data_IF_587262774391
#
_entry.id   IF_587262774391
#
_cell.length_a   1.000
_cell.length_b   1.000
_cell.length_c   1.000
_cell.angle_alpha   90.00
_cell.angle_beta   90.00
_cell.angle_gamma   90.00
#
_symmetry.space_group_name_H-M   'P 1'
#
loop_
_entity.id
_entity.type
_entity.pdbx_description
1 polymer ?
#
# COMPACT_ATOMS: atom_id res chain seq x y z
N UNK A 1 86.55 -150.99 -11.58
CA UNK A 1 85.13 -151.49 -10.94
C UNK A 1 84.34 -149.75 -9.65
N UNK A 2 85.23 -149.15 -9.12
CA UNK A 2 84.78 -147.99 -8.74
C UNK A 2 84.87 -146.56 -9.39
N UNK A 3 85.93 -146.82 -9.91
CA UNK A 3 85.59 -145.51 -10.62
C UNK A 3 84.56 -144.77 -11.49
N UNK A 4 84.02 -145.89 -12.34
CA UNK A 4 82.81 -146.03 -13.16
C UNK A 4 81.17 -146.02 -12.25
N UNK A 5 81.59 -146.28 -11.07
CA UNK A 5 80.10 -145.80 -10.24
C UNK A 5 80.24 -144.65 -9.76
N UNK A 6 81.61 -143.85 -9.45
CA UNK A 6 81.77 -142.60 -9.26
C UNK A 6 81.50 -141.56 -10.67
N UNK A 7 81.74 -141.84 -11.12
CA UNK A 7 81.67 -141.37 -12.56
C UNK A 7 79.82 -140.85 -12.95
N UNK A 8 79.71 -142.30 -12.72
CA UNK A 8 77.63 -142.63 -12.56
C UNK A 8 76.88 -141.42 -11.65
N UNK A 9 77.71 -141.79 -10.69
CA UNK A 9 76.89 -140.83 -9.57
C UNK A 9 76.99 -139.66 -9.44
N UNK A 10 78.30 -138.96 -9.86
CA UNK A 10 78.83 -137.75 -10.24
C UNK A 10 78.08 -137.02 -11.19
N UNK A 11 77.94 -138.15 -12.24
CA UNK A 11 76.58 -137.52 -13.38
C UNK A 11 75.22 -137.09 -12.98
N UNK A 12 74.87 -138.19 -11.99
CA UNK A 12 73.64 -137.83 -11.47
C UNK A 12 73.43 -136.95 -10.60
N UNK A 13 74.57 -136.74 -10.11
CA UNK A 13 74.56 -135.58 -9.21
C UNK A 13 74.56 -134.07 -9.96
N UNK A 14 75.17 -133.98 -11.02
CA UNK A 14 75.06 -133.18 -12.06
C UNK A 14 73.89 -133.09 -12.81
N UNK A 15 73.12 -134.13 -12.99
CA UNK A 15 71.75 -133.73 -13.97
C UNK A 15 70.59 -133.37 -12.42
N UNK A 16 70.89 -133.68 -11.23
CA UNK A 16 70.15 -133.24 -10.44
C UNK A 16 70.66 -131.84 -9.76
N UNK A 17 71.57 -131.19 -9.68
CA UNK A 17 72.21 -129.68 -9.20
C UNK A 17 71.19 -129.51 -10.77
N UNK A 18 71.28 -129.61 -12.36
CA UNK A 18 70.67 -129.23 -13.20
C UNK A 18 69.15 -128.44 -12.94
N UNK A 19 69.01 -129.96 -12.74
CA UNK A 19 67.30 -129.92 -12.83
C UNK A 19 67.09 -129.30 -11.24
N UNK A 20 67.98 -128.48 -10.41
CA UNK A 20 67.15 -128.14 -8.94
C UNK A 20 67.04 -126.31 -9.42
N UNK A 21 68.45 -126.29 -10.24
CA UNK A 21 68.76 -124.77 -10.90
C UNK A 21 67.72 -124.38 -11.77
N UNK A 22 67.10 -125.15 -12.74
CA UNK A 22 66.19 -125.04 -13.73
C UNK A 22 65.16 -124.86 -12.49
N UNK A 23 64.27 -125.40 -11.74
CA UNK A 23 63.36 -125.20 -11.02
C UNK A 23 63.57 -123.63 -10.13
N UNK A 24 64.75 -123.69 -9.68
CA UNK A 24 64.80 -122.47 -9.21
C UNK A 24 64.44 -121.09 -9.87
N UNK A 25 65.18 -121.22 -11.35
CA UNK A 25 65.43 -120.19 -12.42
C UNK A 25 63.75 -119.99 -12.74
N UNK A 26 62.82 -121.20 -13.00
CA UNK A 26 61.49 -121.22 -13.25
C UNK A 26 60.89 -120.10 -11.85
N UNK A 27 60.93 -120.47 -10.44
CA UNK A 27 60.07 -119.66 -9.42
C UNK A 27 60.88 -118.58 -9.69
N UNK A 28 62.08 -117.98 -9.52
CA UNK A 28 62.58 -116.60 -9.81
C UNK A 28 62.18 -115.72 -11.20
N UNK A 29 62.39 -116.37 -12.20
CA UNK A 29 61.28 -116.19 -13.61
C UNK A 29 59.75 -115.46 -13.17
N UNK A 30 59.24 -116.56 -12.58
CA UNK A 30 57.91 -116.67 -12.27
C UNK A 30 57.39 -115.71 -11.47
N UNK A 31 58.49 -115.00 -10.09
CA UNK A 31 58.18 -113.99 -9.05
C UNK A 31 58.74 -112.88 -9.76
N UNK A 32 59.67 -112.34 -10.84
CA UNK A 32 59.68 -111.36 -11.65
C UNK A 32 59.20 -111.18 -12.10
N UNK A 33 58.32 -111.80 -13.14
CA UNK A 33 56.79 -111.64 -13.83
C UNK A 33 55.95 -110.60 -13.23
N UNK A 34 55.72 -111.71 -12.08
CA UNK A 34 54.39 -111.11 -10.90
C UNK A 34 55.08 -110.29 -10.31
N UNK A 35 56.13 -109.14 -9.97
CA UNK A 35 56.79 -108.09 -10.04
C UNK A 35 56.41 -107.28 -11.07
N UNK A 36 56.94 -107.16 -12.11
CA UNK A 36 56.70 -106.44 -13.12
C UNK A 36 54.75 -106.31 -13.55
N UNK A 37 54.38 -107.31 -13.33
CA UNK A 37 52.70 -107.46 -13.33
C UNK A 37 52.17 -106.48 -12.37
N UNK A 38 52.75 -106.08 -11.08
CA UNK A 38 52.69 -105.65 -9.83
C UNK A 38 52.81 -104.30 -10.45
N UNK A 39 53.90 -103.54 -10.83
CA UNK A 39 54.45 -102.57 -11.24
C UNK A 39 53.86 -101.82 -11.99
N UNK A 40 53.51 -102.63 -13.22
CA UNK A 40 52.64 -101.93 -14.24
C UNK A 40 51.36 -101.61 -14.02
N UNK A 41 50.91 -102.72 -12.89
CA UNK A 41 49.17 -101.64 -12.49
C UNK A 41 49.58 -100.98 -11.59
N UNK A 42 50.51 -100.22 -11.03
CA UNK A 42 50.61 -99.79 -9.70
C UNK A 42 51.59 -98.47 -10.39
N UNK A 43 51.70 -98.27 -11.56
CA UNK A 43 52.15 -97.44 -12.74
C UNK A 43 50.80 -97.06 -13.40
N UNK A 44 49.72 -97.69 -13.96
CA UNK A 44 48.53 -97.40 -14.34
C UNK A 44 47.53 -96.62 -13.29
N UNK A 45 47.63 -97.22 -12.13
CA UNK A 45 46.99 -96.77 -10.79
C UNK A 45 47.22 -95.02 -10.39
N UNK A 46 48.60 -94.58 -10.17
CA UNK A 46 49.41 -93.86 -10.42
C UNK A 46 48.87 -93.16 -11.19
N UNK A 47 49.71 -92.96 -12.09
CA UNK A 47 48.62 -92.16 -13.43
C UNK A 47 47.44 -91.92 -13.61
N UNK A 48 46.42 -92.88 -13.12
CA UNK A 48 44.86 -92.19 -12.82
C UNK A 48 44.46 -91.58 -11.79
N UNK A 49 45.54 -91.49 -10.79
CA UNK A 49 45.05 -91.07 -9.20
C UNK A 49 45.52 -89.53 -9.70
N UNK A 50 46.70 -89.83 -10.62
CA UNK A 50 47.31 -87.89 -11.17
C UNK A 50 45.77 -87.53 -11.98
N UNK A 51 45.40 -88.17 -13.04
CA UNK A 51 44.80 -87.34 -13.95
C UNK A 51 43.28 -86.73 -12.92
N UNK A 52 43.01 -87.63 -12.00
CA UNK A 52 41.51 -87.50 -11.55
C UNK A 52 41.92 -86.21 -10.23
N UNK A 53 43.10 -86.04 -10.01
CA UNK A 53 43.99 -85.05 -8.93
C UNK A 53 43.57 -83.80 -10.01
N UNK A 54 44.66 -84.17 -10.98
CA UNK A 54 44.58 -82.39 -11.82
C UNK A 54 42.96 -82.35 -12.31
N UNK A 55 41.82 -82.99 -12.68
CA UNK A 55 40.76 -82.39 -13.27
C UNK A 55 39.72 -81.97 -11.83
N UNK A 56 40.13 -83.10 -10.79
CA UNK A 56 39.28 -82.28 -9.65
C UNK A 56 39.76 -80.78 -9.40
N UNK A 57 41.20 -80.18 -9.16
CA UNK A 57 41.96 -79.13 -9.13
C UNK A 57 41.56 -78.05 -10.50
N UNK A 58 41.07 -78.28 -12.05
CA UNK A 58 40.64 -77.79 -12.31
C UNK A 58 39.51 -77.51 -12.35
N UNK A 59 38.19 -78.48 -11.95
CA UNK A 59 37.03 -78.23 -11.76
C UNK A 59 36.60 -77.39 -10.18
N UNK A 60 37.82 -77.76 -9.41
CA UNK A 60 37.13 -76.18 -7.89
C UNK A 60 38.24 -75.13 -8.26
N UNK A 61 39.03 -74.85 -9.71
CA UNK A 61 39.11 -73.44 -9.96
C UNK A 61 37.90 -72.99 -11.19
N UNK A 62 37.63 -73.81 -11.61
CA UNK A 62 36.46 -73.14 -12.80
C UNK A 62 34.92 -72.87 -11.38
N UNK A 63 35.07 -73.61 -10.18
CA UNK A 63 34.36 -73.51 -9.42
C UNK A 63 34.54 -71.71 -8.36
N UNK A 64 35.93 -72.07 -8.42
CA UNK A 64 36.17 -70.27 -8.07
C UNK A 64 35.96 -69.34 -8.61
N UNK A 65 36.14 -69.86 -9.78
CA UNK A 65 35.71 -68.63 -10.78
C UNK A 65 34.30 -68.50 -11.33
N UNK A 66 33.73 -69.15 -11.20
CA UNK A 66 32.42 -68.54 -11.26
C UNK A 66 31.70 -68.08 -10.24
N UNK A 67 32.13 -68.26 -8.70
CA UNK A 67 32.33 -67.82 -8.11
C UNK A 67 31.93 -66.60 -7.72
N UNK A 68 33.65 -66.01 -8.03
CA UNK A 68 34.33 -64.47 -8.27
C UNK A 68 33.36 -63.26 -9.28
N UNK A 69 33.12 -64.26 -10.58
CA UNK A 69 32.13 -63.95 -11.42
C UNK A 69 31.01 -63.24 -10.87
N UNK A 70 29.95 -64.47 -10.30
CA UNK A 70 28.51 -64.46 -9.56
C UNK A 70 28.55 -62.85 -8.60
N UNK A 71 29.67 -63.15 -7.51
CA UNK A 71 29.79 -62.29 -7.15
C UNK A 71 30.25 -60.78 -7.67
N UNK A 72 30.72 -60.78 -8.58
CA UNK A 72 31.12 -59.07 -9.50
C UNK A 72 30.14 -58.51 -9.84
N UNK A 73 28.82 -59.70 -10.90
CA UNK A 73 27.61 -59.37 -11.38
C UNK A 73 26.69 -58.77 -10.60
N UNK A 74 26.93 -59.96 -9.28
CA UNK A 74 25.86 -58.90 -7.96
C UNK A 74 25.91 -57.46 -7.73
N UNK A 75 27.43 -57.27 -7.78
CA UNK A 75 28.10 -55.73 -7.28
C UNK A 75 27.69 -55.48 -8.27
N UNK A 76 27.67 -55.20 -9.95
CA UNK A 76 27.33 -54.33 -10.97
C UNK A 76 26.04 -54.16 -10.90
N UNK A 77 25.09 -54.72 -10.89
CA UNK A 77 23.71 -54.57 -10.65
C UNK A 77 23.28 -53.67 -9.27
N UNK A 78 23.78 -53.74 -8.39
CA UNK A 78 23.36 -53.09 -7.29
C UNK A 78 24.18 -51.67 -7.65
N UNK A 79 25.01 -51.81 -8.22
CA UNK A 79 25.86 -50.45 -8.81
C UNK A 79 25.02 -49.58 -9.77
N UNK A 80 24.57 -50.45 -10.50
CA UNK A 80 23.25 -49.71 -12.07
C UNK A 80 21.81 -49.65 -11.15
N UNK A 81 21.71 -50.44 -9.97
CA UNK A 81 19.87 -49.91 -9.30
C UNK A 81 20.15 -48.80 -8.59
N UNK A 82 21.80 -48.65 -8.09
CA UNK A 82 22.05 -47.51 -7.06
C UNK A 82 21.94 -46.18 -7.77
N UNK A 83 22.24 -45.73 -9.54
CA UNK A 83 22.72 -44.90 -9.93
C UNK A 83 21.46 -44.73 -11.09
N UNK A 84 20.53 -45.73 -11.07
CA UNK A 84 19.28 -45.39 -11.23
C UNK A 84 18.45 -44.30 -10.64
N UNK A 85 18.32 -45.48 -8.89
CA UNK A 85 17.70 -44.80 -7.99
C UNK A 85 18.05 -43.20 -7.94
N UNK A 86 19.63 -42.60 -7.73
CA UNK A 86 20.13 -41.26 -8.16
C UNK A 86 19.72 -40.64 -9.11
N UNK A 87 19.43 -41.48 -10.34
CA UNK A 87 19.21 -40.52 -11.54
C UNK A 87 17.73 -39.99 -11.42
N UNK A 88 16.63 -40.82 -10.95
CA UNK A 88 15.17 -40.64 -10.72
C UNK A 88 15.36 -39.57 -9.83
N UNK A 89 15.87 -39.92 -8.26
CA UNK A 89 15.73 -39.33 -7.45
C UNK A 89 16.17 -37.27 -7.74
N UNK A 90 17.14 -37.53 -8.80
CA UNK A 90 17.72 -36.01 -9.29
C UNK A 90 16.79 -35.46 -10.30
N UNK A 91 15.90 -36.00 -11.09
CA UNK A 91 14.89 -35.82 -12.05
C UNK A 91 13.48 -35.18 -11.48
N UNK A 92 12.99 -36.05 -10.17
CA UNK A 92 12.16 -35.63 -9.56
C UNK A 92 12.37 -34.27 -8.82
N UNK A 93 13.80 -34.03 -8.06
CA UNK A 93 13.96 -32.88 -7.58
C UNK A 93 14.16 -31.65 -8.55
N UNK A 94 14.15 -31.81 -9.91
CA UNK A 94 14.22 -31.33 -11.27
C UNK A 94 13.19 -30.87 -11.56
N UNK A 95 11.74 -31.77 -11.65
CA UNK A 95 10.86 -31.25 -12.37
C UNK A 95 9.55 -30.60 -11.06
N UNK A 96 10.12 -31.17 -9.73
CA UNK A 96 9.61 -30.45 -8.48
C UNK A 96 10.16 -28.78 -8.31
N UNK A 97 11.63 -28.29 -8.95
CA UNK A 97 11.72 -26.70 -8.56
C UNK A 97 10.87 -26.33 -9.87
N UNK A 98 11.17 -26.67 -11.22
CA UNK A 98 10.41 -26.31 -12.57
C UNK A 98 8.88 -25.85 -12.08
N UNK A 99 8.70 -26.84 -11.73
CA UNK A 99 6.85 -26.42 -11.21
C UNK A 99 6.78 -25.59 -9.69
N UNK A 100 7.71 -25.85 -9.05
CA UNK A 100 7.68 -24.37 -7.78
C UNK A 100 7.62 -23.02 -8.71
N UNK A 101 8.68 -22.74 -9.89
CA UNK A 101 9.17 -21.42 -10.43
C UNK A 101 7.96 -21.21 -11.09
N UNK A 102 7.16 -22.17 -12.01
CA UNK A 102 5.89 -21.68 -12.38
C UNK A 102 4.84 -21.71 -11.88
N UNK A 103 4.77 -21.86 -10.59
CA UNK A 103 4.07 -21.40 -9.88
C UNK A 103 3.47 -20.28 -9.17
N UNK A 104 5.30 -19.78 -8.66
CA UNK A 104 5.69 -18.68 -8.28
C UNK A 104 5.73 -17.76 -9.17
N UNK A 105 5.78 -17.53 -10.83
CA UNK A 105 5.43 -16.52 -11.66
C UNK A 105 4.12 -16.54 -11.76
N UNK A 106 3.06 -17.42 -12.04
CA UNK A 106 1.73 -17.24 -11.89
C UNK A 106 1.26 -16.89 -10.82
N UNK A 107 1.78 -17.09 -9.68
CA UNK A 107 1.52 -16.58 -8.30
C UNK A 107 1.54 -14.59 -8.59
N UNK A 108 3.06 -14.25 -8.99
CA UNK A 108 3.58 -13.05 -9.21
C UNK A 108 2.64 -12.34 -10.29
N UNK A 109 2.00 -12.99 -11.25
CA UNK A 109 1.31 -12.71 -12.14
C UNK A 109 0.01 -12.33 -11.67
N UNK A 110 -0.84 -13.09 -10.61
CA UNK A 110 -1.88 -12.77 -10.33
C UNK A 110 -1.60 -11.49 -9.76
N UNK A 111 -0.85 -11.37 -8.73
CA UNK A 111 -0.50 -10.17 -7.40
C UNK A 111 -0.41 -8.69 -8.77
N UNK A 112 0.30 -8.99 -9.23
CA UNK A 112 0.67 -7.52 -10.19
C UNK A 112 -1.06 -7.53 -10.74
N UNK A 113 -1.42 -8.14 -11.55
CA UNK A 113 -2.96 -7.64 -12.05
C UNK A 113 -4.02 -7.28 -10.60
N UNK A 114 -3.76 -7.86 -9.49
CA UNK A 114 -4.77 -7.28 -8.48
C UNK A 114 -3.94 -6.11 -8.05
N UNK A 115 -2.89 -5.74 -8.17
CA UNK A 115 -2.06 -4.42 -7.70
C UNK A 115 -2.16 -3.78 -8.67
N UNK A 116 -2.67 -3.77 -10.28
CA UNK A 116 -2.89 -3.12 -10.97
C UNK A 116 -4.28 -2.53 -11.02
N UNK A 117 -5.13 -3.39 -10.99
CA UNK A 117 -6.60 -2.85 -10.45
C UNK A 117 -6.86 -1.99 -9.87
N UNK A 118 -6.07 -2.86 -7.86
CA UNK A 118 -5.98 -1.42 -7.16
C UNK A 118 -5.71 -0.16 -7.19
N UNK A 119 -4.47 -0.13 -8.23
CA UNK A 119 -4.02 1.11 -8.42
C UNK A 119 -5.10 1.92 -9.52
N UNK A 120 -5.79 1.38 -10.67
CA UNK A 120 -6.47 1.80 -10.99
C UNK A 120 -7.91 2.39 -10.30
N UNK A 121 -8.74 1.37 -9.29
CA UNK A 121 -9.66 2.02 -8.43
C UNK A 121 -9.28 3.14 -7.60
N UNK A 122 -8.39 3.18 -7.10
CA UNK A 122 -7.46 4.43 -6.42
C UNK A 122 -7.54 5.31 -6.67
N UNK A 123 -6.51 5.67 -8.74
CA UNK A 123 -6.47 6.54 -9.28
C UNK A 123 -8.56 7.20 -9.33
N UNK A 124 -8.98 6.02 -9.59
CA UNK A 124 -10.47 6.77 -10.56
C UNK A 124 -11.49 7.10 -8.72
N UNK A 125 -10.98 6.42 -7.74
CA UNK A 125 -11.01 7.46 -6.32
C UNK A 125 -10.73 8.81 -5.99
N UNK A 126 -9.76 8.87 -6.49
CA UNK A 126 -8.82 10.31 -6.28
C UNK A 126 -9.32 11.16 -6.89
N UNK A 127 -9.55 10.78 -8.60
CA UNK A 127 -10.44 11.54 -9.61
C UNK A 127 -11.48 12.34 -9.24
N UNK A 128 -12.25 11.30 -8.55
CA UNK A 128 -14.10 11.65 -7.99
C UNK A 128 -13.98 12.26 -7.24
N UNK A 129 -12.58 12.14 -5.59
CA UNK A 129 -12.90 12.88 -4.58
C UNK A 129 -12.50 14.68 -5.46
N UNK A 130 -11.39 14.59 -6.20
CA UNK A 130 -10.61 15.53 -6.53
C UNK A 130 -11.73 16.99 -7.29
N UNK A 131 -12.46 15.85 -7.89
CA UNK A 131 -14.12 16.72 -8.85
C UNK A 131 -14.89 16.99 -7.78
N UNK A 132 -15.23 16.21 -6.63
CA UNK A 132 -16.55 16.69 -5.63
C UNK A 132 -15.66 17.91 -4.82
N UNK A 133 -14.65 17.92 -4.62
CA UNK A 133 -13.86 18.57 -4.01
C UNK A 133 -13.71 19.98 -4.80
N UNK A 134 -13.40 20.54 -6.08
CA UNK A 134 -13.70 21.89 -6.95
C UNK A 134 -14.71 22.33 -6.83
N UNK A 135 -15.48 20.51 -6.99
CA UNK A 135 -17.49 21.64 -7.13
C UNK A 135 -17.89 22.17 -5.93
N UNK A 136 -17.15 21.51 -4.79
CA UNK A 136 -17.72 21.95 -3.10
C UNK A 136 -17.07 23.42 -3.54
N UNK A 137 -15.77 23.36 -3.43
CA UNK A 137 -15.15 25.15 -3.19
C UNK A 137 -15.87 25.97 -4.18
N UNK A 138 -16.12 25.71 -5.09
CA UNK A 138 -16.72 26.57 -6.36
C UNK A 138 -18.41 26.95 -5.66
N UNK A 139 -19.08 26.19 -5.36
CA UNK A 139 -20.63 26.43 -4.45
C UNK A 139 -20.04 27.01 -2.89
N UNK A 140 -18.80 26.83 -1.98
CA UNK A 140 -18.49 27.93 -1.50
C UNK A 140 -18.24 29.28 -1.41
N UNK A 141 -17.60 29.13 -2.84
CA UNK A 141 -17.16 30.76 -3.54
C UNK A 141 -18.81 31.80 -3.96
N UNK A 142 -19.61 31.09 -4.52
CA UNK A 142 -20.86 31.07 -5.33
C UNK A 142 -21.43 31.67 -4.03
N UNK A 143 -21.84 30.98 -2.55
CA UNK A 143 -22.73 31.43 -1.51
C UNK A 143 -22.27 32.47 -0.78
N UNK A 144 -20.49 33.10 -0.69
CA UNK A 144 -20.08 33.92 0.25
C UNK A 144 -20.30 34.87 -1.08
N UNK A 145 -20.35 35.06 -2.31
CA UNK A 145 -20.84 36.21 -3.16
C UNK A 145 -22.34 35.85 -3.27
N UNK A 146 -23.37 35.57 -2.99
CA UNK A 146 -24.11 35.73 -2.66
C UNK A 146 -24.71 36.29 -1.26
N UNK A 147 -24.20 35.57 -0.66
CA UNK A 147 -24.27 36.45 0.81
C UNK A 147 -23.21 38.40 1.14
N UNK A 148 -22.86 38.17 0.12
CA UNK A 148 -21.80 39.61 0.24
C UNK A 148 -22.89 40.16 -0.51
N UNK A 149 -23.20 40.36 -2.31
CA UNK A 149 -24.28 40.82 -2.51
C UNK A 149 -25.40 41.08 -1.54
N UNK A 150 -26.24 40.11 -0.81
CA UNK A 150 -27.33 40.17 -0.01
C UNK A 150 -27.16 41.36 1.12
N UNK A 151 -25.72 41.50 1.90
CA UNK A 151 -25.08 42.28 2.78
C UNK A 151 -25.46 43.64 2.25
N UNK A 152 -24.17 43.95 1.23
CA UNK A 152 -24.53 44.87 0.12
C UNK A 152 -26.04 45.72 0.38
N UNK A 153 -26.65 44.85 -0.69
CA UNK A 153 -28.10 45.48 -0.45
C UNK A 153 -28.56 45.92 0.66
N UNK A 154 -28.67 45.22 1.57
CA UNK A 154 -28.80 45.96 2.77
C UNK A 154 -28.55 47.03 3.00
N UNK A 155 -27.19 47.09 3.00
CA UNK A 155 -26.56 48.04 3.30
C UNK A 155 -27.28 49.72 2.59
N UNK A 156 -27.40 49.28 1.21
CA UNK A 156 -27.78 50.42 0.21
C UNK A 156 -29.14 50.94 0.85
N UNK A 157 -29.91 49.83 0.64
CA UNK A 157 -31.44 49.61 1.12
C UNK A 157 -31.78 51.23 2.48
N UNK A 158 -30.45 50.62 3.94
CA UNK A 158 -30.37 51.30 5.12
C UNK A 158 -29.66 52.78 4.34
N UNK A 159 -29.26 52.90 3.48
CA UNK A 159 -28.45 54.09 2.85
C UNK A 159 -29.49 54.91 2.46
N UNK A 160 -30.20 54.34 1.66
CA UNK A 160 -31.51 54.84 0.86
C UNK A 160 -32.59 55.45 1.77
N UNK A 161 -33.18 54.59 2.53
CA UNK A 161 -33.60 55.05 3.94
C UNK A 161 -33.37 56.20 5.09
N UNK A 162 -32.20 56.45 5.17
CA UNK A 162 -31.36 57.20 5.71
C UNK A 162 -31.52 58.17 5.43
N UNK A 163 -31.21 58.19 3.41
CA UNK A 163 -31.24 59.25 2.95
C UNK A 163 -32.80 60.16 2.76
N UNK A 164 -33.79 59.27 2.79
CA UNK A 164 -35.41 59.51 2.71
C UNK A 164 -35.74 59.99 4.05
N UNK A 165 -35.33 59.58 5.03
CA UNK A 165 -35.76 60.14 6.56
C UNK A 165 -35.00 61.33 6.61
N UNK A 166 -33.70 61.49 6.11
CA UNK A 166 -33.42 63.00 6.40
C UNK A 166 -33.97 64.15 5.25
N UNK A 167 -34.39 63.53 4.29
CA UNK A 167 -35.18 64.31 3.70
C UNK A 167 -36.61 65.24 3.79
N UNK A 168 -37.42 63.75 4.78
CA UNK A 168 -38.33 63.98 5.48
C UNK A 168 -38.37 65.00 6.51
N UNK A 169 -37.59 64.58 7.14
CA UNK A 169 -36.90 65.85 8.45
C UNK A 169 -36.67 67.25 7.80
N UNK A 170 -36.31 67.42 6.76
CA UNK A 170 -36.03 68.80 6.76
C UNK A 170 -36.82 69.30 5.53
N UNK A 171 -38.04 68.38 5.49
CA UNK A 171 -39.40 68.76 4.75
C UNK A 171 -40.06 69.38 5.83
N UNK A 172 -40.19 68.56 7.06
CA UNK A 172 -41.26 68.88 8.18
C UNK A 172 -40.33 70.50 8.87
N UNK A 173 -39.30 70.73 9.18
CA UNK A 173 -38.74 71.48 8.99
C UNK A 173 -38.87 72.91 8.43
N UNK A 174 -39.44 72.82 7.32
CA UNK A 174 -39.36 74.10 6.47
C UNK A 174 -40.75 74.28 6.61
N UNK A 175 -41.76 73.18 6.52
CA UNK A 175 -42.98 73.20 6.47
C UNK A 175 -43.13 73.51 8.15
N UNK A 176 -42.77 73.36 9.06
CA UNK A 176 -42.73 73.81 10.68
C UNK A 176 -42.44 75.26 10.61
N UNK A 177 -41.21 75.66 9.97
CA UNK A 177 -41.10 77.31 9.75
C UNK A 177 -42.41 77.69 8.66
N UNK A 178 -42.71 77.51 7.55
CA UNK A 178 -43.75 78.11 7.16
C UNK A 178 -44.66 78.10 8.12
N UNK A 179 -45.53 77.27 8.79
CA UNK A 179 -46.58 77.51 9.80
C UNK A 179 -46.51 78.17 10.84
N UNK A 180 -45.04 78.74 11.36
CA UNK A 180 -44.76 79.46 12.34
C UNK A 180 -44.87 80.73 11.73
N UNK A 181 -44.05 80.84 10.47
CA UNK A 181 -44.13 82.25 9.81
C UNK A 181 -45.41 82.50 9.63
N UNK A 182 -46.81 81.74 9.07
CA UNK A 182 -47.69 82.60 9.07
C UNK A 182 -48.58 82.23 10.48
N UNK A 183 -48.28 81.94 11.33
CA UNK A 183 -48.43 82.14 12.80
C UNK A 183 -48.68 83.38 13.45
N UNK A 184 -46.77 83.73 12.93
CA UNK A 184 -46.60 85.03 13.47
C UNK A 184 -47.03 86.28 12.43
N UNK A 185 -47.46 86.39 11.11
CA UNK A 185 -48.31 87.35 10.91
C UNK A 185 -49.44 87.56 11.13
N UNK A 186 -50.21 86.27 11.44
CA UNK A 186 -51.72 86.28 12.29
C UNK A 186 -51.46 86.90 13.48
N UNK A 187 -50.44 86.62 14.65
CA UNK A 187 -50.17 87.74 15.87
C UNK A 187 -50.21 89.00 15.13
N UNK A 188 -49.02 88.93 14.14
CA UNK A 188 -48.58 90.88 14.15
C UNK A 188 -49.70 91.18 13.52
N UNK A 189 -50.82 91.00 12.50
CA UNK A 189 -52.12 91.24 12.21
C UNK A 189 -53.03 91.70 13.61
N UNK A 190 -53.46 90.49 14.28
CA UNK A 190 -54.01 90.90 15.71
C UNK A 190 -53.40 91.84 16.43
N UNK A 191 -52.46 92.02 16.27
CA UNK A 191 -51.61 92.79 17.38
C UNK A 191 -51.82 94.33 16.49
N UNK A 192 -51.96 94.71 15.28
CA UNK A 192 -52.11 95.80 14.70
C UNK A 192 -53.53 96.23 14.96
N UNK A 193 -54.28 95.31 14.63
CA UNK A 193 -55.56 95.45 14.87
C UNK A 193 -56.00 96.04 16.41
N UNK A 194 -55.68 95.33 17.30
CA UNK A 194 -55.54 95.52 19.03
C UNK A 194 -55.41 96.81 19.22
N UNK A 195 -54.00 97.16 18.31
CA UNK A 195 -53.32 98.69 18.27
C UNK A 195 -54.03 100.08 17.59
N UNK A 196 -54.82 99.56 16.84
CA UNK A 196 -55.23 100.32 16.01
C UNK A 196 -56.71 100.41 17.04
N UNK A 197 -57.62 99.59 17.77
CA UNK A 197 -59.08 99.50 18.17
C UNK A 197 -58.62 100.47 19.72
N UNK A 198 -57.14 100.14 20.57
CA UNK A 198 -57.53 100.48 21.86
C UNK A 198 -56.39 102.04 22.15
N UNK A 199 -55.72 101.71 20.89
CA UNK A 199 -54.47 102.74 20.89
C UNK A 199 -54.71 104.18 21.30
N UNK A 200 -55.72 104.28 20.49
CA UNK A 200 -56.15 106.37 20.81
C UNK A 200 -57.03 106.20 22.04
N UNK A 201 -57.60 105.37 22.95
CA UNK A 201 -58.31 104.85 24.32
C UNK A 201 -57.12 105.01 25.01
N UNK A 202 -56.16 104.43 24.87
CA UNK A 202 -54.99 104.12 25.96
C UNK A 202 -53.62 105.11 25.75
N UNK A 203 -54.19 106.21 25.05
CA UNK A 203 -53.06 107.18 24.58
C UNK A 203 -52.51 108.14 26.03
N UNK A 204 -51.22 107.25 26.29
CA UNK A 204 -50.80 108.16 27.87
C UNK A 204 -50.49 106.98 29.05
N UNK A 205 -50.97 105.80 29.50
CA UNK A 205 -51.33 104.47 29.88
C UNK A 205 -50.50 103.47 28.80
N UNK A 206 -49.82 103.80 27.80
CA UNK A 206 -49.57 102.30 27.04
C UNK A 206 -47.82 102.09 27.80
N UNK A 207 -47.20 100.63 27.77
CA UNK A 207 -46.04 100.13 28.38
C UNK A 207 -44.75 100.75 27.26
N UNK A 208 -43.83 101.38 28.24
CA UNK A 208 -42.54 100.96 26.86
C UNK A 208 -42.55 99.77 26.45
N UNK A 209 -42.78 99.28 25.18
CA UNK A 209 -42.11 98.45 23.65
C UNK A 209 -43.62 97.77 23.31
N UNK A 210 -44.88 98.59 23.25
CA UNK A 210 -46.00 98.76 22.62
C UNK A 210 -45.81 98.73 21.23
N UNK A 211 -45.19 99.87 21.07
CA UNK A 211 -44.51 100.17 19.61
C UNK A 211 -43.58 99.84 19.42
N UNK A 212 -43.11 98.75 18.58
CA UNK A 212 -41.80 98.56 18.21
C UNK A 212 -40.71 99.85 17.23
N UNK A 213 -41.67 99.84 16.12
CA UNK A 213 -40.64 100.18 15.09
C UNK A 213 -41.87 101.37 14.35
N UNK A 214 -41.23 102.75 13.36
CA UNK A 214 -42.13 103.61 12.87
C UNK A 214 -42.65 103.22 12.47
N UNK A 215 -43.04 102.35 11.53
CA UNK A 215 -44.02 101.55 10.91
C UNK A 215 -45.10 101.30 11.92
N UNK A 216 -45.38 101.24 13.10
CA UNK A 216 -46.22 100.71 13.78
C UNK A 216 -47.20 102.25 13.98
N UNK A 217 -45.84 103.21 14.26
CA UNK A 217 -47.04 104.36 14.12
C UNK A 217 -47.64 105.00 12.90
N UNK A 218 -47.29 104.37 11.37
CA UNK A 218 -48.08 104.57 10.49
C UNK A 218 -49.68 104.50 10.20
N UNK A 219 -49.89 102.77 11.33
CA UNK A 219 -51.02 102.15 10.98
C UNK A 219 -51.53 103.11 11.87
N UNK A 220 -51.58 103.86 12.77
CA UNK A 220 -52.60 104.04 13.91
C UNK A 220 -52.83 105.64 13.53
N UNK A 221 -52.64 106.40 12.42
CA UNK A 221 -53.41 107.62 11.73
C UNK A 221 -53.05 108.93 11.81
N UNK A 222 -52.56 109.99 11.53
CA UNK A 222 -51.62 111.05 11.24
C UNK A 222 -52.12 111.88 12.88
N UNK A 223 -53.03 111.71 13.34
CA UNK A 223 -53.44 112.19 14.38
C UNK A 223 -53.27 111.67 15.91
N UNK A 224 -53.06 110.28 15.67
CA UNK A 224 -52.37 109.06 16.60
C UNK A 224 -50.91 110.06 17.01
N UNK A 225 -50.26 109.76 15.53
CA UNK A 225 -48.60 110.09 15.15
C UNK A 225 -48.25 111.30 15.75
N UNK A 226 -49.41 112.55 15.70
CA UNK A 226 -48.91 113.61 15.95
C UNK A 226 -49.00 114.28 17.69
N UNK A 227 -50.26 113.73 18.11
CA UNK A 227 -50.12 113.58 19.96
C UNK A 227 -49.13 112.70 20.29
N UNK A 228 -48.49 111.61 19.64
CA UNK A 228 -47.69 110.65 20.14
C UNK A 228 -46.19 111.59 20.15
N UNK A 229 -45.94 112.03 19.27
CA UNK A 229 -44.61 112.66 19.08
C UNK A 229 -45.05 113.48 19.74
N UNK A 230 -45.74 114.50 20.05
CA UNK A 230 -46.12 116.02 20.97
C UNK A 230 -45.79 115.45 22.25
N UNK A 231 -46.40 114.42 22.73
CA UNK A 231 -45.94 113.95 24.04
C UNK A 231 -44.45 113.26 24.13
N UNK A 232 -44.17 112.67 22.99
CA UNK A 232 -42.64 111.81 23.36
C UNK A 232 -41.65 113.24 23.23
N UNK A 233 -41.90 114.17 23.13
CA UNK A 233 -41.22 115.62 22.96
C UNK A 233 -41.25 115.95 24.27
N UNK A 234 -42.06 115.89 24.87
CA UNK A 234 -42.91 116.46 26.35
C UNK A 234 -42.37 115.55 27.85
N UNK A 235 -42.26 114.43 27.22
CA UNK A 235 -41.56 113.29 27.39
C UNK A 235 -40.08 113.23 28.29
N UNK A 236 -39.18 113.80 26.55
CA UNK A 236 -37.84 113.74 26.56
C UNK A 236 -37.58 115.32 27.34
N UNK A 237 -38.32 116.37 27.58
CA UNK A 237 -38.38 117.41 27.99
C UNK A 237 -38.66 117.38 29.59
N UNK A 238 -39.31 116.87 30.43
CA UNK A 238 -39.66 116.49 31.44
C UNK A 238 -38.75 115.41 32.72
N UNK A 239 -37.41 114.95 32.27
CA UNK A 239 -37.02 113.31 32.37
C UNK A 239 -35.90 113.16 32.07
N UNK A 240 -34.96 114.39 31.40
CA UNK A 240 -33.49 114.91 32.23
C UNK A 240 -33.09 114.77 33.70
N UNK A 241 -33.14 113.49 33.91
CA UNK A 241 -32.51 113.52 35.29
C UNK A 241 -32.05 112.20 35.67
N UNK A 242 -30.67 111.68 35.56
CA UNK A 242 -30.23 110.73 36.42
C UNK A 242 -29.96 109.42 35.68
N UNK A 243 -28.50 109.13 36.07
CA UNK A 243 -27.44 108.31 35.44
C UNK A 243 -27.69 107.55 34.79
#
# INVERSE_FOLDING_TARGET
>A
MERQRMEEENRRIKEYANTQQQREDVAKAEKRAREQALDNVQRTLADQIKRDREEREEQELVRQELYLEEQEQLVRRRERDEMEVRIKQRLELQRERDEQIQFKHLRDGEIKQEEDRFRQQLMAKFAEDDRIEQMNAQKRRIKQMEHKKAVDNLLEQRRRQMTVDKQREVDERIEGERVEQVRKQIIEEERIKLLREHAHRLLGYLPKGVIRDEKDLDYLGNDFKSEFKRRQVNMQHLGGWGN
#
